data_IF_720240499549
#
_entry.id   IF_720240499549
#
_cell.length_a   1.000
_cell.length_b   1.000
_cell.length_c   1.000
_cell.angle_alpha   90.00
_cell.angle_beta   90.00
_cell.angle_gamma   90.00
#
_symmetry.space_group_name_H-M   'P 1'
#
loop_
_entity.id
_entity.type
_entity.pdbx_description
1 polymer ?
#
# COMPACT_ATOMS: atom_id res chain seq x y z
N UNK A 1 -19.68 0.69 -7.50
CA UNK A 1 -18.58 0.71 -7.39
C UNK A 1 -18.03 1.37 -6.98
N UNK A 2 -16.59 1.37 -6.32
CA UNK A 2 -15.97 2.04 -5.52
C UNK A 2 -14.46 2.25 -5.76
N UNK A 3 -14.01 3.89 -6.48
CA UNK A 3 -12.73 3.95 -6.94
C UNK A 3 -12.05 4.80 -5.31
N UNK A 4 -10.91 3.55 -4.82
CA UNK A 4 -9.98 3.85 -3.56
C UNK A 4 -8.93 4.72 -3.94
N UNK A 5 -9.48 5.74 -4.17
CA UNK A 5 -8.20 7.16 -4.95
C UNK A 5 -7.72 7.40 -3.10
N UNK A 6 -6.70 7.00 -3.04
CA UNK A 6 -5.50 7.63 -1.88
C UNK A 6 -4.60 8.80 -2.09
N UNK A 7 -4.06 8.66 -3.21
CA UNK A 7 -2.64 9.22 -3.32
C UNK A 7 -1.39 8.99 -2.98
N UNK A 8 -0.65 9.51 -2.49
CA UNK A 8 1.02 9.24 -2.29
C UNK A 8 0.81 8.89 -0.59
N UNK A 9 1.49 7.34 -0.38
CA UNK A 9 1.99 6.42 0.58
C UNK A 9 3.26 6.67 0.74
N UNK A 10 4.07 7.09 1.80
CA UNK A 10 5.12 7.46 2.30
C UNK A 10 5.49 6.00 2.98
N UNK A 11 6.07 5.06 2.73
CA UNK A 11 6.92 3.61 3.78
C UNK A 11 8.15 4.32 4.68
N UNK A 12 7.58 4.58 6.01
CA UNK A 12 8.61 4.16 7.12
C UNK A 12 9.82 3.27 6.70
N UNK A 13 11.35 3.67 6.87
CA UNK A 13 12.35 2.66 7.27
C UNK A 13 12.01 1.85 7.84
N UNK A 14 11.73 2.63 9.14
CA UNK A 14 11.91 1.75 10.31
C UNK A 14 10.47 0.62 10.64
N UNK A 15 9.62 1.18 10.05
CA UNK A 15 8.09 0.32 10.10
C UNK A 15 8.67 -0.89 9.98
N UNK A 16 7.98 -1.93 11.11
CA UNK A 16 8.95 -3.46 11.17
C UNK A 16 7.29 -3.90 9.98
N UNK A 17 7.74 -5.00 9.63
CA UNK A 17 7.10 -5.94 8.54
C UNK A 17 6.28 -6.51 9.30
N UNK A 18 4.58 -6.40 8.66
CA UNK A 18 3.28 -6.79 8.79
C UNK A 18 2.35 -5.35 9.87
N UNK A 19 3.25 -4.66 9.48
CA UNK A 19 3.01 -3.30 9.84
C UNK A 19 1.97 -2.32 9.04
N UNK A 20 0.74 -1.85 9.40
CA UNK A 20 0.00 -0.91 8.06
C UNK A 20 0.79 0.32 8.31
N UNK A 21 1.08 0.52 7.10
CA UNK A 21 1.49 1.78 6.81
C UNK A 21 0.39 2.94 6.47
N UNK A 22 -0.97 2.33 5.87
CA UNK A 22 -1.75 3.31 5.77
C UNK A 22 -3.06 2.60 6.27
N UNK A 23 -4.49 3.17 6.82
CA UNK A 23 -5.50 2.80 6.50
C UNK A 23 -6.57 3.84 5.33
N UNK A 24 -7.37 3.55 4.67
CA UNK A 24 -8.16 4.52 4.33
C UNK A 24 -9.91 3.76 4.21
N UNK A 25 -10.72 4.63 4.55
CA UNK A 25 -12.11 4.28 4.83
C UNK A 25 -12.98 5.17 3.96
N UNK A 26 -13.55 4.30 3.07
CA UNK A 26 -14.99 5.00 2.67
C UNK A 26 -16.44 4.74 3.15
N UNK A 27 -16.94 5.63 3.58
CA UNK A 27 -18.32 5.34 3.66
C UNK A 27 -19.31 5.38 3.08
N UNK A 28 -19.95 4.11 2.00
CA UNK A 28 -20.64 4.07 1.66
C UNK A 28 -22.67 3.96 2.29
N UNK A 29 -23.47 5.35 2.10
CA UNK A 29 -24.85 5.13 1.95
C UNK A 29 -25.40 4.06 1.70
N UNK A 30 -26.06 3.71 2.46
CA UNK A 30 -26.87 2.35 2.05
C UNK A 30 -27.87 2.92 0.71
N UNK A 31 -27.05 2.37 -0.55
CA UNK A 31 -27.29 3.20 -2.55
C UNK A 31 -29.10 2.01 -1.98
N UNK A 32 -29.62 2.85 -2.61
CA UNK A 32 -30.88 1.63 -3.06
C UNK A 32 -30.46 0.92 -4.38
N UNK A 33 -29.18 0.63 -4.29
CA UNK A 33 -28.86 -0.53 -5.15
C UNK A 33 -29.20 -1.93 -4.86
N UNK A 34 -28.81 -2.86 -6.12
CA UNK A 34 -29.29 -4.35 -5.92
C UNK A 34 -29.76 -5.07 -4.26
N UNK A 35 -31.19 -5.37 -5.02
CA UNK A 35 -31.90 -6.30 -3.87
C UNK A 35 -31.79 -7.60 -4.59
N UNK A 36 -31.56 -8.53 -3.33
CA UNK A 36 -31.70 -9.59 -3.41
C UNK A 36 -33.08 -10.58 -2.84
N UNK A 37 -34.35 -10.52 -3.77
CA UNK A 37 -35.44 -11.30 -3.01
C UNK A 37 -35.24 -12.74 -2.78
N UNK A 38 -34.80 -13.41 -1.59
CA UNK A 38 -34.66 -14.72 -1.83
C UNK A 38 -35.93 -15.40 -0.67
N UNK A 39 -36.39 -16.56 -1.24
CA UNK A 39 -38.12 -17.17 -0.85
C UNK A 39 -37.15 -18.39 0.55
N UNK A 40 -36.61 -18.72 0.10
CA UNK A 40 -36.53 -19.85 1.57
C UNK A 40 -34.73 -20.34 0.95
N UNK A 41 -34.39 -20.89 2.74
CA UNK A 41 -33.44 -21.44 2.53
C UNK A 41 -31.29 -20.81 2.63
N UNK A 42 -30.58 -20.92 2.72
CA UNK A 42 -29.43 -20.41 3.17
C UNK A 42 -28.68 -19.64 1.91
N UNK A 43 -28.65 -18.18 2.26
CA UNK A 43 -28.21 -17.56 1.15
C UNK A 43 -26.72 -17.08 1.38
N UNK A 44 -25.90 -17.28 0.47
CA UNK A 44 -24.55 -16.66 0.77
C UNK A 44 -23.82 -15.32 -0.42
N UNK A 45 -23.77 -14.12 0.61
CA UNK A 45 -22.73 -13.70 -0.16
C UNK A 45 -21.03 -13.32 -0.60
N UNK A 46 -20.55 -13.56 -1.42
CA UNK A 46 -19.09 -13.86 -1.26
C UNK A 46 -18.34 -13.00 -1.69
N UNK A 47 -17.56 -12.42 -0.88
CA UNK A 47 -16.56 -11.27 -0.84
C UNK A 47 -15.13 -11.91 -1.28
N UNK A 48 -14.75 -11.76 -2.35
CA UNK A 48 -13.84 -12.54 -3.36
C UNK A 48 -12.39 -10.91 -3.74
N UNK A 49 -11.21 -11.49 -3.78
CA UNK A 49 -10.24 -11.09 -4.28
C UNK A 49 -10.47 -11.20 -6.01
N UNK A 50 -9.98 -10.36 -6.88
CA UNK A 50 -10.16 -10.27 -8.20
C UNK A 50 -9.47 -9.69 -9.08
N UNK A 51 -8.20 -9.02 -8.15
CA UNK A 51 -7.15 -8.44 -8.78
C UNK A 51 -6.40 -9.56 -9.64
N UNK A 52 -6.00 -9.17 -10.89
CA UNK A 52 -5.04 -10.00 -11.56
C UNK A 52 -3.72 -10.16 -10.94
N UNK A 53 -3.10 -11.55 -10.88
CA UNK A 53 -1.80 -11.91 -10.03
C UNK A 53 -1.02 -11.30 -8.68
N UNK A 54 -2.40 -10.92 -7.91
CA UNK A 54 -2.10 -11.13 -6.75
C UNK A 54 -3.10 -12.53 -5.79
N UNK A 55 -1.26 -12.22 -4.86
CA UNK A 55 -1.46 -13.61 -4.10
C UNK A 55 -1.73 -13.61 -2.95
N UNK A 56 -2.31 -14.73 -2.18
CA UNK A 56 -2.32 -14.54 -0.59
C UNK A 56 -0.87 -14.96 0.34
N UNK A 57 -0.42 -13.38 0.67
CA UNK A 57 0.63 -13.64 1.34
C UNK A 57 0.52 -13.99 3.31
N UNK A 58 -0.58 -14.36 3.50
CA UNK A 58 -1.30 -15.03 4.62
C UNK A 58 -1.91 -13.77 5.58
N UNK A 59 -2.76 -14.19 6.17
CA UNK A 59 -3.83 -12.75 7.43
C UNK A 59 -4.30 -12.14 6.63
N UNK A 60 -5.03 -12.62 5.38
CA UNK A 60 -5.80 -12.04 4.40
C UNK A 60 -5.03 -11.01 3.95
N UNK A 61 -3.53 -10.75 3.69
CA UNK A 61 -3.07 -10.04 2.56
C UNK A 61 -2.70 -10.36 1.39
N UNK A 62 -3.01 -9.48 0.61
CA UNK A 62 -2.69 -9.62 -0.82
C UNK A 62 -1.48 -9.12 -1.36
N UNK A 63 -1.02 -9.59 -2.09
CA UNK A 63 0.51 -8.76 -2.79
C UNK A 63 -0.12 -7.94 -3.68
N UNK A 64 0.92 -7.09 -4.65
CA UNK A 64 0.42 -6.15 -5.12
C UNK A 64 1.84 -6.00 -6.35
N UNK A 65 2.26 -5.06 -7.20
CA UNK A 65 2.56 -5.24 -8.25
C UNK A 65 4.33 -4.24 -7.98
N UNK A 66 3.81 -3.50 -6.57
CA UNK A 66 5.31 -3.20 -5.95
C UNK A 66 5.72 -3.80 -5.21
N UNK A 67 7.17 -4.03 -4.95
CA UNK A 67 7.47 -5.13 -4.10
C UNK A 67 7.42 -4.53 -2.41
N UNK A 68 7.00 -6.10 -1.36
CA UNK A 68 7.63 -5.46 -0.33
C UNK A 68 6.10 -4.78 0.45
N UNK A 69 5.15 -4.35 -0.60
CA UNK A 69 3.76 -4.15 -0.29
C UNK A 69 2.24 -4.72 -0.63
N UNK A 70 1.37 -5.01 0.47
CA UNK A 70 0.58 -6.17 0.46
C UNK A 70 -0.98 -4.89 1.04
N UNK A 71 -1.75 -5.64 0.35
CA UNK A 71 -3.20 -4.86 0.65
C UNK A 71 -4.54 -5.70 1.48
N UNK A 72 -5.00 -5.48 2.36
CA UNK A 72 -6.09 -5.64 3.14
C UNK A 72 -7.55 -5.01 3.06
N UNK A 73 -8.10 -5.76 2.70
CA UNK A 73 -9.48 -5.35 2.17
C UNK A 73 -10.76 -5.30 3.80
N UNK A 74 -11.70 -4.50 4.06
CA UNK A 74 -12.29 -4.70 4.84
C UNK A 74 -14.36 -4.24 4.94
N UNK A 75 -15.48 -4.93 5.04
CA UNK A 75 -16.05 -4.18 4.86
C UNK A 75 -16.76 -4.19 6.11
N UNK A 76 -17.81 -3.22 6.89
CA UNK A 76 -18.24 -3.20 8.17
C UNK A 76 -19.69 -2.64 8.13
N UNK A 77 -20.52 -2.97 8.07
CA UNK A 77 -21.66 -2.28 8.55
C UNK A 77 -22.38 -2.28 9.70
N UNK A 78 -23.98 -2.57 9.59
CA UNK A 78 -24.65 -2.56 10.96
C UNK A 78 -24.39 -4.41 11.11
N UNK A 79 -24.78 -4.97 10.51
CA UNK A 79 -25.38 -7.00 9.97
C UNK A 79 -23.89 -7.27 9.31
N UNK A 80 -23.28 -6.87 8.60
CA UNK A 80 -22.13 -7.82 7.56
C UNK A 80 -21.11 -6.82 8.19
N UNK A 81 -19.64 -7.59 8.53
CA UNK A 81 -18.52 -7.22 8.97
C UNK A 81 -17.48 -8.32 8.53
N UNK A 82 -16.99 -8.35 7.41
CA UNK A 82 -16.08 -8.89 6.47
C UNK A 82 -14.86 -8.48 6.82
N UNK A 83 -13.65 -9.13 6.55
CA UNK A 83 -12.20 -9.41 5.78
C UNK A 83 -12.67 -9.83 4.64
N UNK A 84 -12.09 -9.59 3.68
CA UNK A 84 -11.63 -10.31 2.42
C UNK A 84 -10.87 -11.41 2.01
N UNK A 85 -11.06 -12.80 1.75
CA UNK A 85 -12.10 -12.98 0.79
C UNK A 85 -12.62 -13.40 2.07
N UNK A 86 -14.08 -13.23 1.84
CA UNK A 86 -15.25 -14.45 2.97
C UNK A 86 -16.15 -14.28 2.38
N UNK A 87 -17.25 -15.13 3.54
CA UNK A 87 -18.57 -15.33 2.59
C UNK A 87 -19.62 -14.88 3.99
N UNK A 88 -20.43 -14.01 4.09
CA UNK A 88 -21.61 -13.82 4.61
C UNK A 88 -22.93 -15.12 4.88
N UNK A 89 -23.52 -15.75 5.42
CA UNK A 89 -24.25 -16.49 5.45
C UNK A 89 -25.75 -16.20 6.03
N UNK A 90 -26.53 -16.08 5.19
CA UNK A 90 -28.17 -16.41 6.67
C UNK A 90 -28.78 -17.07 5.78
N UNK A 91 -29.58 -17.54 6.70
CA UNK A 91 -30.76 -18.45 6.67
C UNK A 91 -32.16 -17.70 6.48
N UNK A 92 -32.85 -18.27 6.19
CA UNK A 92 -34.36 -17.86 6.06
C UNK A 92 -35.91 -18.45 5.47
N UNK A 93 -36.63 -18.52 6.30
CA UNK A 93 -37.68 -19.42 6.24
C UNK A 93 -39.15 -18.95 5.31
N UNK A 94 -39.09 -17.57 5.23
CA UNK A 94 -39.71 -16.83 4.27
C UNK A 94 -39.13 -15.87 3.30
N UNK A 95 -40.13 -15.01 2.54
CA UNK A 95 -39.24 -14.63 1.42
C UNK A 95 -38.39 -13.20 2.24
N UNK A 96 -37.28 -12.99 1.96
CA UNK A 96 -36.73 -12.03 2.66
C UNK A 96 -35.97 -11.41 1.78
N UNK A 97 -36.09 -9.43 1.55
CA UNK A 97 -34.79 -8.95 0.80
C UNK A 97 -33.92 -8.71 1.61
N UNK A 98 -32.40 -8.64 0.44
CA UNK A 98 -31.34 -8.04 0.85
C UNK A 98 -30.74 -7.48 0.01
N UNK A 99 -30.08 -6.07 0.60
CA UNK A 99 -29.27 -4.94 0.12
C UNK A 99 -28.33 -5.10 0.74
N UNK A 100 -27.57 -3.92 -0.10
CA UNK A 100 -26.33 -3.01 0.85
C UNK A 100 -26.62 -2.61 2.07
N UNK A 101 -26.38 -2.72 3.22
CA UNK A 101 -26.66 -1.76 3.85
C UNK A 101 -25.55 -0.66 3.57
N UNK A 102 -25.75 0.12 4.67
CA UNK A 102 -24.78 1.63 4.66
C UNK A 102 -23.44 0.73 5.34
N UNK A 103 -22.18 1.15 4.91
CA UNK A 103 -21.25 0.03 5.58
C UNK A 103 -19.63 1.15 5.40
N UNK A 104 -19.15 0.57 5.76
CA UNK A 104 -17.47 1.43 5.59
C UNK A 104 -16.54 0.27 4.65
N UNK A 105 -16.36 0.31 3.84
CA UNK A 105 -15.10 -0.04 3.14
C UNK A 105 -13.70 0.44 3.34
N UNK A 106 -12.91 -0.22 4.01
CA UNK A 106 -11.42 -0.07 4.47
C UNK A 106 -10.44 -0.18 3.96
N UNK A 107 -9.66 -0.16 3.30
CA UNK A 107 -8.18 -0.37 2.60
C UNK A 107 -7.18 -0.04 3.58
N UNK A 108 -5.86 -1.37 4.02
CA UNK A 108 -4.84 -1.15 4.45
C UNK A 108 -3.99 -1.28 3.41
N UNK A 109 -2.92 -0.65 3.38
CA UNK A 109 -1.70 -0.86 3.02
C UNK A 109 -0.55 -1.72 4.06
N UNK A 110 -0.09 -2.27 3.73
CA UNK A 110 0.36 -3.41 4.64
C UNK A 110 2.12 -3.46 3.97
N UNK A 111 3.01 -3.26 4.92
CA UNK A 111 4.49 -3.18 4.89
C UNK A 111 4.83 -4.97 5.18
N UNK A 112 5.57 -5.60 3.81
CA UNK A 112 4.89 -7.05 3.76
C UNK A 112 6.69 -7.68 3.77
N UNK A 113 7.57 -6.39 3.50
CA UNK A 113 9.23 -7.24 3.16
C UNK A 113 9.86 -5.95 4.14
N UNK A 114 10.69 -6.24 4.69
CA UNK A 114 12.05 -5.23 4.89
C UNK A 114 12.70 -4.05 4.27
N UNK A 115 12.97 -4.55 3.22
CA UNK A 115 12.82 -3.45 1.73
C UNK A 115 11.87 -3.74 0.94
N UNK A 116 11.37 -2.46 1.05
CA UNK A 116 10.32 -2.22 0.04
C UNK A 116 10.48 -1.32 -1.31
N UNK A 117 10.14 -1.57 -2.12
CA UNK A 117 9.71 -1.28 -3.49
C UNK A 117 9.82 0.63 -4.02
N UNK A 118 9.60 1.47 -4.43
CA UNK A 118 8.50 2.24 -5.16
C UNK A 118 7.65 2.14 -6.28
N UNK A 119 6.64 3.14 -6.35
CA UNK A 119 5.65 2.67 -7.32
C UNK A 119 4.43 3.07 -7.18
N UNK A 120 3.60 3.01 -8.69
CA UNK A 120 2.29 2.91 -8.58
C UNK A 120 1.42 1.45 -8.14
N UNK A 121 0.48 1.97 -7.99
CA UNK A 121 -0.07 0.47 -7.48
C UNK A 121 -1.52 0.31 -8.81
N UNK A 122 -1.26 -0.62 -9.61
CA UNK A 122 -1.71 -1.20 -11.25
C UNK A 122 -3.06 -0.93 -10.96
N UNK A 123 -3.29 -0.14 -11.64
CA UNK A 123 -5.14 -0.02 -12.27
C UNK A 123 -5.20 -1.35 -12.40
N UNK A 124 -7.16 -0.92 -11.97
CA UNK A 124 -8.03 -2.38 -12.41
C UNK A 124 -9.04 -2.78 -10.78
N UNK A 125 -9.88 -3.79 -11.11
CA UNK A 125 -10.68 -4.01 -10.22
C UNK A 125 -9.98 -4.82 -9.47
N UNK A 126 -10.02 -5.01 -7.90
CA UNK A 126 -9.31 -5.50 -6.26
C UNK A 126 -10.43 -6.46 -6.10
N UNK A 127 -11.79 -6.14 -5.74
CA UNK A 127 -12.69 -6.47 -5.00
C UNK A 127 -14.01 -6.83 -5.54
N UNK A 128 -14.24 -7.82 -5.35
CA UNK A 128 -15.88 -7.87 -5.31
C UNK A 128 -16.83 -8.86 -4.79
N UNK A 129 -18.38 -8.34 -4.32
CA UNK A 129 -19.05 -8.42 -3.37
C UNK A 129 -20.44 -9.07 -3.91
N UNK A 130 -20.55 -10.17 -4.31
CA UNK A 130 -22.17 -10.72 -4.61
C UNK A 130 -22.83 -11.72 -3.89
N UNK A 131 -23.95 -12.09 -4.44
CA UNK A 131 -24.35 -13.20 -4.29
C UNK A 131 -23.69 -14.09 -4.88
N UNK A 132 -23.20 -15.46 -4.01
CA UNK A 132 -22.05 -16.54 -4.49
C UNK A 132 -22.14 -16.78 -6.01
N UNK A 133 -23.96 -17.31 -6.56
CA UNK A 133 -24.05 -17.81 -7.73
C UNK A 133 -24.43 -16.73 -9.01
N UNK A 134 -24.29 -15.04 -8.67
CA UNK A 134 -24.45 -13.96 -9.18
C UNK A 134 -23.65 -13.54 -10.13
N UNK A 135 -23.79 -13.28 -10.90
CA UNK A 135 -22.99 -12.91 -11.93
C UNK A 135 -22.84 -11.03 -12.15
N UNK A 136 -23.36 -10.47 -11.30
CA UNK A 136 -23.95 -9.03 -11.24
C UNK A 136 -23.31 -8.28 -10.06
N UNK A 137 -21.95 -8.09 -9.72
CA UNK A 137 -21.40 -8.04 -8.05
C UNK A 137 -22.28 -6.61 -8.25
N UNK A 138 -22.92 -6.36 -6.51
CA UNK A 138 -23.65 -5.35 -5.88
C UNK A 138 -22.64 -4.19 -5.47
N UNK A 139 -21.04 -4.56 -4.90
CA UNK A 139 -19.90 -3.95 -4.38
C UNK A 139 -18.87 -4.55 -5.44
N UNK A 140 -18.06 -3.66 -5.88
CA UNK A 140 -17.06 -4.03 -6.52
C UNK A 140 -15.84 -2.33 -6.39
N UNK A 141 -14.43 -2.77 -6.19
CA UNK A 141 -13.83 -1.73 -5.90
C UNK A 141 -12.91 -1.75 -6.56
N UNK A 142 -11.94 -0.57 -7.08
CA UNK A 142 -10.88 -0.48 -7.53
C UNK A 142 -9.94 0.41 -7.70
N UNK A 143 -8.55 0.64 -8.27
CA UNK A 143 -8.23 1.60 -8.63
C UNK A 143 -8.05 2.65 -10.20
N UNK A 144 -8.43 3.50 -9.98
CA UNK A 144 -7.76 4.17 -11.08
C UNK A 144 -6.29 4.79 -11.49
N UNK A 145 -6.17 4.92 -12.39
CA UNK A 145 -4.53 4.98 -12.81
C UNK A 145 -3.95 6.37 -11.68
N UNK A 146 -2.75 6.01 -11.38
CA UNK A 146 -2.55 7.18 -10.16
C UNK A 146 -2.99 6.83 -8.90
N UNK A 147 -4.06 6.10 -8.88
CA UNK A 147 -5.06 6.21 -7.20
C UNK A 147 -4.21 6.23 -6.12
N UNK A 148 -3.05 5.33 -6.38
CA UNK A 148 -1.96 5.34 -5.04
C UNK A 148 -0.72 4.79 -5.70
N UNK A 149 0.05 5.97 -4.90
CA UNK A 149 1.28 5.63 -5.34
C UNK A 149 2.42 5.74 -4.25
N UNK A 150 3.35 4.43 -4.16
CA UNK A 150 4.12 3.84 -2.91
C UNK A 150 5.27 5.25 -3.14
N UNK A 151 5.85 5.32 -2.05
CA UNK A 151 7.18 5.97 -2.16
C UNK A 151 8.21 5.22 -0.47
N UNK A 152 9.35 4.93 -1.19
CA UNK A 152 10.09 3.74 -0.31
C UNK A 152 11.32 4.52 -0.44
N UNK A 153 11.73 5.37 1.09
CA UNK A 153 13.15 6.04 0.83
C UNK A 153 14.09 4.76 0.98
N UNK A 154 15.02 4.52 -0.51
CA UNK A 154 15.99 3.79 -0.48
C UNK A 154 17.27 3.92 0.54
N UNK A 155 17.47 4.81 1.24
CA UNK A 155 18.61 4.64 2.42
C UNK A 155 18.25 6.03 3.15
N UNK A 156 18.31 5.28 4.80
CA UNK A 156 18.22 6.28 5.42
C UNK A 156 20.09 7.10 6.02
N UNK A 157 20.41 8.20 6.19
CA UNK A 157 21.75 8.40 6.19
C UNK A 157 21.80 8.51 8.39
N UNK A 158 22.78 7.16 8.53
CA UNK A 158 23.14 7.03 9.72
C UNK A 158 23.67 8.46 10.11
N UNK A 159 22.77 9.36 11.08
CA UNK A 159 23.62 10.53 12.02
C UNK A 159 24.49 9.62 13.03
N UNK A 160 25.71 10.26 13.16
CA UNK A 160 26.79 9.63 14.39
C UNK A 160 27.87 8.55 13.64
N UNK A 161 27.68 8.57 12.50
CA UNK A 161 29.27 7.75 11.78
C UNK A 161 30.03 8.93 11.21
N UNK A 162 30.91 8.95 11.79
CA UNK A 162 32.25 10.13 11.35
C UNK A 162 32.94 8.84 10.54
N UNK A 163 32.98 9.64 9.38
CA UNK A 163 33.13 9.13 7.82
C UNK A 163 34.88 10.05 7.90
N UNK A 164 35.65 9.08 8.61
CA UNK A 164 37.25 9.58 8.81
C UNK A 164 37.67 9.34 7.01
N UNK A 165 37.85 10.90 6.14
CA UNK A 165 38.56 10.77 5.01
C UNK A 165 39.99 11.28 5.35
N UNK A 166 40.53 10.28 5.05
CA UNK A 166 42.26 10.50 5.22
C UNK A 166 42.91 11.19 3.52
N UNK A 167 42.85 12.29 3.37
CA UNK A 167 43.30 12.98 2.11
C UNK A 167 45.19 12.45 2.09
N UNK A 168 45.28 11.73 2.55
CA UNK A 168 46.90 11.85 2.58
C UNK A 168 47.62 13.18 3.34
N UNK A 169 49.11 13.68 2.71
CA UNK A 169 50.28 14.41 2.95
C UNK A 169 50.16 14.67 2.04
N UNK A 170 49.72 16.11 1.20
CA UNK A 170 50.09 16.76 0.17
C UNK A 170 51.66 17.62 0.22
N UNK A 171 52.78 17.48 -0.33
CA UNK A 171 53.81 17.92 -0.90
C UNK A 171 53.79 19.60 -1.19
N UNK A 172 53.70 20.28 -0.49
CA UNK A 172 53.62 21.89 -0.68
C UNK A 172 55.12 22.27 -1.54
N UNK A 173 54.78 22.71 -2.50
CA UNK A 173 56.14 22.90 -3.36
C UNK A 173 56.38 23.99 -2.94
N UNK A 174 57.82 24.02 -2.17
CA UNK A 174 59.15 25.15 -1.98
C UNK A 174 60.04 25.50 -2.91
N UNK A 175 59.66 26.65 -2.72
CA UNK A 175 60.73 27.80 -3.74
C UNK A 175 61.65 27.81 -3.33
N UNK A 176 62.47 27.48 -3.59
CA UNK A 176 64.20 27.45 -3.55
C UNK A 176 64.24 28.88 -3.20
N UNK A 177 64.89 29.00 -1.93
CA UNK A 177 65.69 30.55 -2.22
C UNK A 177 66.74 30.63 -2.45
N UNK A 178 66.71 31.36 -4.07
CA UNK A 178 67.82 31.45 -4.49
C UNK A 178 68.90 32.41 -3.41
N UNK A 179 70.39 31.99 -3.00
CA UNK A 179 71.05 32.62 -2.64
C UNK A 179 71.84 33.34 -4.19
N UNK A 180 71.59 34.98 -3.68
CA UNK A 180 71.88 35.64 -4.16
C UNK A 180 73.86 35.81 -3.49
N UNK A 181 74.25 35.77 -4.72
CA UNK A 181 76.36 36.08 -3.89
C UNK A 181 75.51 37.42 -4.04
N UNK A 182 76.06 37.88 -2.95
CA UNK A 182 77.10 39.57 -2.62
C UNK A 182 78.25 39.53 -3.02
N UNK A 183 78.73 39.73 -4.40
CA UNK A 183 80.27 40.58 -4.66
C UNK A 183 80.44 41.97 -4.34
N UNK A 184 81.76 41.96 -3.39
CA UNK A 184 81.97 43.06 -3.20
C UNK A 184 82.72 43.37 -4.09
N UNK A 185 82.49 44.65 -4.67
CA UNK A 185 83.51 45.67 -5.62
C UNK A 185 82.93 46.90 -5.46
N UNK A 186 83.28 48.13 -4.58
CA UNK A 186 85.41 48.44 -4.80
C UNK A 186 84.78 50.25 -5.49
N UNK A 187 85.39 51.08 -4.79
CA UNK A 187 85.44 52.51 -4.75
C UNK A 187 84.20 53.18 -4.86
#
# INVERSE_FOLDING_TARGET
MLDMVVGRVVVPPDLPVGSVILTRDWTMSAPGGASYRCTSGTNRFAAKIVSPGATDLGNKIYSTNVPGIGMRFSRGGATVNIVYPDVFSSRVYNTTNYSLEGSRFTLEIIKTAATTGSGTLAAGKYTSYDWESGGNPILETYLSANAITVVSPSCSVLSGKNMNVDVGSIRAHRPERGRHHRRREGF
#
